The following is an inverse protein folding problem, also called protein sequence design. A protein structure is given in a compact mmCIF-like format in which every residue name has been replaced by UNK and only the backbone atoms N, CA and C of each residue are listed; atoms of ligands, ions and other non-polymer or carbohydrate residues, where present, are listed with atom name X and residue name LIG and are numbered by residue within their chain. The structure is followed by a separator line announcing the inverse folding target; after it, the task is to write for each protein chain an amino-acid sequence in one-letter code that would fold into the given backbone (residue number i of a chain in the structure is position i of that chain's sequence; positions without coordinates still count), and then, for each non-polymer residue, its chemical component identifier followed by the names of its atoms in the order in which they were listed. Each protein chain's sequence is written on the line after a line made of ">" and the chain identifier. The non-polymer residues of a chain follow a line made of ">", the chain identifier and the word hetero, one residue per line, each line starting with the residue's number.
data_IF_602191277225
#
_entry.id   IF_602191277225
#
_cell.length_a   1.000
_cell.length_b   1.000
_cell.length_c   1.000
_cell.angle_alpha   90.00
_cell.angle_beta   90.00
_cell.angle_gamma   90.00
#
_symmetry.space_group_name_H-M   'P 1'
#
loop_
_entity.id
_entity.type
_entity.pdbx_description
1 polymer ?
#
# COMPACT_ATOMS: atom_id res chain seq x y z
N UNK A 1 25.92 -5.39 15.80
CA UNK A 1 24.53 -6.07 14.87
C UNK A 1 23.32 -4.58 15.60
N UNK A 2 22.49 -4.35 14.00
CA UNK A 2 21.71 -3.50 14.02
C UNK A 2 20.18 -4.51 14.54
N UNK A 3 19.29 -4.02 15.85
CA UNK A 3 18.59 -5.11 15.99
C UNK A 3 17.30 -4.37 15.15
N UNK A 4 16.56 -5.50 14.22
CA UNK A 4 15.95 -5.58 13.58
C UNK A 4 14.49 -4.49 13.46
N UNK A 5 14.39 -3.50 12.78
CA UNK A 5 13.09 -2.75 13.37
C UNK A 5 11.72 -3.43 13.78
N UNK A 6 11.70 -4.32 13.06
CA UNK A 6 10.09 -5.39 13.29
C UNK A 6 10.71 -6.79 12.96
N UNK A 7 9.75 -7.53 13.67
CA UNK A 7 9.93 -8.90 12.90
C UNK A 7 9.48 -9.41 11.62
N UNK A 8 9.50 -10.03 10.67
CA UNK A 8 9.01 -10.04 9.74
C UNK A 8 8.06 -11.30 9.66
N UNK A 9 6.88 -11.23 9.28
CA UNK A 9 5.56 -12.39 9.42
C UNK A 9 5.98 -14.05 9.28
N UNK A 10 7.18 -14.26 8.30
CA UNK A 10 7.50 -15.16 7.92
C UNK A 10 9.23 -15.37 7.39
N UNK A 11 9.55 -16.32 7.44
CA UNK A 11 11.39 -16.17 6.87
C UNK A 11 11.12 -15.91 5.37
N UNK A 12 12.51 -15.48 5.21
CA UNK A 12 12.69 -15.18 3.63
C UNK A 12 12.16 -13.77 3.29
N UNK A 13 11.59 -12.82 3.85
CA UNK A 13 10.96 -11.37 3.69
C UNK A 13 11.54 -10.78 3.74
N UNK A 14 12.05 -9.82 2.49
CA UNK A 14 12.69 -8.75 2.88
C UNK A 14 12.14 -7.47 3.56
N UNK A 15 13.02 -7.10 4.30
CA UNK A 15 12.76 -5.56 5.47
C UNK A 15 13.50 -4.69 4.36
N UNK A 16 12.91 -4.11 3.87
CA UNK A 16 13.43 -2.26 3.65
C UNK A 16 12.81 -1.25 4.55
N UNK A 17 14.14 -1.18 5.42
CA UNK A 17 14.15 -0.44 6.68
C UNK A 17 15.12 1.05 6.03
N UNK A 18 14.83 2.18 6.19
CA UNK A 18 15.51 3.85 6.60
C UNK A 18 15.61 4.25 7.98
N UNK A 19 16.61 4.78 8.09
CA UNK A 19 16.64 4.88 9.44
C UNK A 19 16.24 6.60 9.26
N UNK A 20 15.04 7.01 10.59
CA UNK A 20 14.67 8.61 10.15
C UNK A 20 14.91 8.91 11.79
N UNK A 21 14.76 10.32 12.24
CA UNK A 21 15.23 10.77 13.35
C UNK A 21 14.41 10.62 14.16
N UNK A 22 12.77 10.19 14.15
CA UNK A 22 11.50 9.94 15.04
C UNK A 22 11.92 8.56 15.69
N UNK A 23 12.26 8.61 16.86
CA UNK A 23 12.32 8.02 18.51
C UNK A 23 10.65 7.03 18.81
N UNK A 24 9.99 7.67 18.65
CA UNK A 24 8.62 7.17 19.11
C UNK A 24 7.67 6.67 17.69
N UNK A 25 8.13 6.93 16.86
CA UNK A 25 7.55 6.98 15.52
C UNK A 25 7.80 5.88 14.43
N UNK A 26 7.52 5.46 13.32
CA UNK A 26 7.80 5.12 11.97
C UNK A 26 6.55 4.53 11.26
N UNK A 27 7.34 4.89 9.88
CA UNK A 27 6.09 4.21 8.78
C UNK A 27 6.26 3.33 8.31
N UNK A 28 5.31 2.25 8.36
CA UNK A 28 5.02 0.85 7.73
C UNK A 28 4.43 1.08 6.72
N UNK A 29 5.12 0.89 5.39
CA UNK A 29 4.39 0.61 3.80
C UNK A 29 4.27 -0.70 3.41
N UNK A 30 3.06 -0.30 2.63
CA UNK A 30 2.59 -2.11 2.04
C UNK A 30 2.34 -1.85 0.49
N UNK A 31 3.43 -2.81 -0.38
CA UNK A 31 2.87 -2.77 -1.75
C UNK A 31 2.29 -2.97 -2.57
N UNK A 32 1.57 -3.07 -3.88
CA UNK A 32 1.11 -3.37 -4.46
C UNK A 32 1.38 -4.92 -5.37
N UNK A 33 0.57 -5.20 -5.99
CA UNK A 33 0.32 -6.04 -6.60
C UNK A 33 1.56 -6.29 -7.86
N UNK A 34 2.15 -7.12 -8.13
CA UNK A 34 3.21 -7.63 -9.18
C UNK A 34 4.93 -6.55 -9.31
N UNK A 35 4.88 -5.56 -7.80
CA UNK A 35 5.88 -5.57 -7.36
C UNK A 35 6.60 -5.48 -5.57
N UNK A 36 7.79 -5.73 -5.12
CA UNK A 36 7.78 -5.92 -3.97
C UNK A 36 8.28 -4.29 -2.73
N UNK A 37 8.71 -4.68 -1.84
CA UNK A 37 8.87 -3.77 -0.92
C UNK A 37 9.99 -2.75 -1.55
N UNK A 38 10.55 -2.63 -2.58
CA UNK A 38 11.76 -1.96 -2.60
C UNK A 38 10.60 -1.09 -3.64
N UNK A 39 9.55 -1.03 -3.75
CA UNK A 39 8.44 0.07 -4.59
C UNK A 39 9.03 1.47 -4.17
N UNK A 40 8.50 1.51 -2.55
CA UNK A 40 8.87 2.61 -1.54
C UNK A 40 10.42 2.78 -1.99
N UNK A 41 11.19 2.38 -2.24
CA UNK A 41 12.24 3.30 -2.03
C UNK A 41 12.65 5.18 -2.37
N UNK A 42 12.06 5.11 -3.34
CA UNK A 42 12.23 6.64 -3.97
C UNK A 42 11.59 7.25 -2.77
N UNK A 43 10.41 6.72 -2.21
CA UNK A 43 9.27 7.63 -1.68
C UNK A 43 10.12 7.36 -0.08
N UNK A 44 10.45 6.51 0.86
CA UNK A 44 11.51 6.50 1.56
C UNK A 44 12.84 7.17 1.40
N UNK A 45 13.68 7.17 1.03
CA UNK A 45 14.39 8.50 0.40
C UNK A 45 14.04 9.80 1.00
N UNK A 46 12.67 10.15 1.16
CA UNK A 46 12.48 11.94 1.56
C UNK A 46 11.98 11.55 2.49
N UNK A 47 11.46 10.66 3.11
CA UNK A 47 10.47 10.27 4.30
C UNK A 47 11.39 9.93 5.74
N UNK A 48 12.63 9.60 5.30
CA UNK A 48 13.52 8.61 6.21
C UNK A 48 14.52 10.38 6.53
N UNK A 49 14.25 11.42 6.53
CA UNK A 49 14.42 12.03 7.09
C UNK A 49 14.03 12.42 8.67
N UNK A 50 12.74 12.37 8.48
CA UNK A 50 11.84 12.50 9.84
C UNK A 50 11.43 11.18 10.66
N UNK A 51 10.96 10.22 9.73
CA UNK A 51 11.02 9.15 10.23
C UNK A 51 11.51 7.90 9.79
N UNK A 52 11.81 6.86 10.86
CA UNK A 52 12.04 5.26 10.52
C UNK A 52 10.90 4.75 10.02
N UNK A 53 11.32 4.11 8.41
CA UNK A 53 10.59 3.70 7.65
C UNK A 53 10.89 2.05 7.17
N UNK A 54 9.71 1.22 7.00
CA UNK A 54 10.13 0.08 6.86
C UNK A 54 8.88 -0.50 5.65
N UNK A 55 9.37 -1.30 4.96
CA UNK A 55 8.28 -2.07 3.89
C UNK A 55 8.89 -3.44 4.26
N UNK A 56 8.18 -4.72 3.53
CA UNK A 56 8.07 -5.95 3.33
C UNK A 56 7.70 -6.41 2.43
N UNK A 57 8.36 -7.37 1.99
CA UNK A 57 7.32 -8.31 0.55
C UNK A 57 6.28 -9.57 1.08
N UNK A 58 5.17 -8.72 0.81
CA UNK A 58 3.72 -9.43 0.75
C UNK A 58 3.85 -10.97 0.20
N UNK A 59 3.26 -11.93 0.56
CA UNK A 59 3.46 -13.09 0.30
C UNK A 59 3.41 -13.31 -1.59
N UNK A 60 3.96 -14.22 -1.90
CA UNK A 60 4.01 -14.41 -3.43
C UNK A 60 4.92 -13.50 -3.98
N UNK A 61 5.81 -12.29 -3.14
CA UNK A 61 6.73 -11.27 -4.17
C UNK A 61 7.54 -11.34 -3.64
N UNK A 62 8.80 -10.59 -4.41
CA UNK A 62 10.09 -10.55 -4.36
C UNK A 62 11.13 -12.00 -3.17
N UNK A 63 11.16 -11.62 -2.02
CA UNK A 63 12.00 -12.58 -1.27
C UNK A 63 10.81 -13.55 -0.79
N UNK A 64 9.50 -13.41 -1.12
CA UNK A 64 8.59 -14.40 -0.33
C UNK A 64 7.99 -14.95 -1.41
N UNK A 65 8.57 -14.74 -2.52
CA UNK A 65 8.15 -15.27 -3.51
C UNK A 65 7.54 -17.14 -3.37
N UNK A 66 7.92 -17.98 -3.05
CA UNK A 66 7.03 -19.39 -2.64
C UNK A 66 6.23 -19.05 -2.00
N UNK A 67 6.00 -18.34 -1.13
CA UNK A 67 4.26 -18.06 -0.40
C UNK A 67 3.17 -17.50 -1.22
N UNK A 68 3.33 -17.95 -2.53
CA UNK A 68 1.88 -18.01 -3.46
C UNK A 68 0.64 -18.47 -3.46
N UNK A 69 0.29 -18.84 -2.59
CA UNK A 69 -1.24 -19.16 -2.08
C UNK A 69 -1.50 -18.34 -0.66
N UNK A 70 -2.48 -17.45 -0.58
CA UNK A 70 -2.77 -16.65 0.59
C UNK A 70 -4.03 -16.12 0.02
N UNK A 71 -4.78 -15.89 1.15
CA UNK A 71 -5.84 -14.57 0.95
C UNK A 71 -5.80 -13.61 1.70
N UNK A 72 -6.99 -12.65 1.76
CA UNK A 72 -6.56 -11.35 2.06
C UNK A 72 -6.23 -11.51 4.03
N UNK A 73 -7.19 -12.29 4.42
CA UNK A 73 -7.41 -12.29 6.07
C UNK A 73 -5.39 -12.69 6.27
N UNK A 74 -4.93 -13.89 5.56
CA UNK A 74 -4.02 -13.99 5.74
C UNK A 74 -2.64 -12.85 5.25
N UNK A 75 -2.83 -12.09 4.84
CA UNK A 75 -2.00 -10.67 4.74
C UNK A 75 -2.45 -9.99 5.43
N UNK A 76 -3.55 -9.74 6.08
CA UNK A 76 -4.22 -8.84 7.01
C UNK A 76 -3.16 -9.46 8.29
N UNK A 77 -3.07 -10.69 8.72
CA UNK A 77 -2.82 -11.51 9.89
C UNK A 77 -1.30 -10.68 9.74
N UNK A 78 -0.73 -11.34 8.86
CA UNK A 78 0.87 -10.67 8.11
C UNK A 78 1.16 -9.36 8.71
N UNK A 79 0.79 -7.90 8.37
CA UNK A 79 0.84 -7.07 8.43
C UNK A 79 0.88 -7.15 10.27
N UNK A 80 -0.51 -6.97 10.71
CA UNK A 80 -0.40 -7.20 12.75
C UNK A 80 0.25 -7.37 12.89
N UNK A 81 0.84 -8.93 12.62
CA UNK A 81 1.99 -8.97 13.00
C UNK A 81 2.93 -8.29 13.00
N UNK A 82 3.79 -7.62 11.77
CA UNK A 82 4.68 -6.91 11.72
C UNK A 82 4.34 -5.93 12.44
N UNK A 83 3.41 -4.70 12.68
CA UNK A 83 3.14 -4.02 13.14
C UNK A 83 3.30 -4.09 14.79
N UNK A 84 2.45 -5.19 15.50
CA UNK A 84 2.68 -5.76 16.90
C UNK A 84 4.29 -5.66 17.07
N UNK A 85 5.03 -6.19 15.85
CA UNK A 85 6.65 -7.00 16.72
C UNK A 85 7.31 -5.43 16.05
N UNK A 86 6.68 -4.45 15.94
CA UNK A 86 7.53 -2.95 15.61
C UNK A 86 7.79 -2.78 16.80
N UNK A 87 9.44 -1.89 16.67
CA UNK A 87 10.19 -1.77 18.50
C UNK A 87 9.30 -0.26 18.36
N UNK A 88 8.54 0.20 17.52
CA UNK A 88 7.74 2.08 17.91
C UNK A 88 6.64 1.81 18.31
N UNK A 89 5.97 2.67 19.36
CA UNK A 89 4.86 2.65 19.51
C UNK A 89 4.06 3.56 19.04
N UNK A 90 4.10 4.45 18.16
CA UNK A 90 3.47 4.90 17.20
C UNK A 90 3.55 4.32 15.48
N UNK A 91 2.94 4.11 14.89
CA UNK A 91 3.06 3.81 13.58
C UNK A 91 1.75 4.21 12.93
N UNK A 92 2.49 5.06 11.35
CA UNK A 92 1.94 5.27 10.11
C UNK A 92 1.98 4.58 9.41
N UNK A 93 1.06 3.71 9.01
CA UNK A 93 0.41 3.03 8.03
C UNK A 93 0.43 3.82 6.26
N UNK A 94 1.02 2.94 5.75
CA UNK A 94 0.94 3.69 4.48
C UNK A 94 0.75 2.57 3.57
N UNK A 95 -0.47 2.13 2.48
CA UNK A 95 -0.83 1.35 1.90
C UNK A 95 -1.26 1.54 0.19
N UNK A 96 -0.40 0.85 -0.94
CA UNK A 96 -0.48 0.95 -2.03
C UNK A 96 -1.22 -0.08 -3.00
N UNK A 97 -2.27 0.28 -3.70
CA UNK A 97 -3.51 -0.59 -3.93
C UNK A 97 -3.69 -1.56 -3.28
N UNK A 98 -3.45 -3.09 -3.70
CA UNK A 98 -4.08 -4.05 -2.50
C UNK A 98 -3.46 -3.75 -0.68
N UNK A 99 -2.05 -3.27 -1.15
CA UNK A 99 -1.34 -2.29 0.49
C UNK A 99 -2.65 -1.61 0.90
N UNK A 100 -3.11 -1.11 0.23
CA UNK A 100 -3.86 -0.22 0.93
C UNK A 100 -5.20 -0.89 1.80
N UNK A 101 -6.06 -1.39 0.95
CA UNK A 101 -6.82 -2.91 1.67
C UNK A 101 -6.44 -3.17 2.78
N UNK A 102 -5.30 -4.06 2.42
CA UNK A 102 -4.17 -4.49 4.04
C UNK A 102 -3.77 -3.45 5.06
N UNK A 103 -3.36 -2.66 4.61
CA UNK A 103 -3.29 -1.66 5.49
C UNK A 103 -4.51 -0.86 6.55
N UNK A 104 -5.78 -0.58 5.43
CA UNK A 104 -7.02 -0.48 6.82
C UNK A 104 -7.41 -1.88 7.33
N UNK A 105 -7.71 -2.78 6.69
CA UNK A 105 -7.84 -3.93 7.56
C UNK A 105 -7.25 -4.23 8.81
N UNK A 106 -5.76 -4.16 8.73
CA UNK A 106 -4.87 -4.12 9.91
C UNK A 106 -5.08 -3.22 11.07
N UNK A 107 -5.41 -1.90 10.62
CA UNK A 107 -5.46 -0.67 11.43
C UNK A 107 -6.76 -0.77 12.13
N UNK A 108 -7.78 -1.47 11.49
CA UNK A 108 -8.90 -1.78 11.88
C UNK A 108 -8.65 -2.91 13.25
N UNK A 109 -8.13 -3.63 12.86
CA UNK A 109 -8.51 -4.95 13.77
C UNK A 109 -6.92 -4.75 14.84
N UNK A 110 -6.27 -3.74 14.81
CA UNK A 110 -5.74 -3.02 15.94
C UNK A 110 -6.27 -1.88 16.67
N UNK A 111 -7.37 -1.15 16.10
CA UNK A 111 -7.92 -0.48 16.80
C UNK A 111 -8.21 -0.09 18.41
N UNK A 112 -8.63 -1.48 18.86
CA UNK A 112 -8.84 -1.80 20.40
C UNK A 112 -7.51 -2.59 20.71
N UNK A 113 -6.42 -2.86 20.51
CA UNK A 113 -5.13 -3.03 21.17
C UNK A 113 -4.33 -1.77 21.50
N UNK A 114 -4.11 -2.18 22.81
CA UNK A 114 -3.35 -1.50 23.59
C UNK A 114 -2.18 -1.41 23.82
N UNK A 115 -1.41 -2.25 22.74
CA UNK A 115 -0.17 -2.39 22.96
C UNK A 115 0.48 -2.05 21.69
N UNK A 116 -0.20 -0.81 20.57
CA UNK A 116 0.24 -0.34 19.43
C UNK A 116 -0.43 0.66 18.86
N UNK A 117 -0.79 1.64 18.93
CA UNK A 117 -1.21 2.46 18.15
C UNK A 117 -1.22 2.96 16.63
N UNK A 118 -1.69 2.71 15.73
CA UNK A 118 -1.80 3.18 14.46
C UNK A 118 -2.39 4.47 14.43
N UNK A 119 -1.36 5.54 14.73
CA UNK A 119 -1.62 7.01 14.09
C UNK A 119 -2.60 7.98 13.19
N UNK A 120 -2.15 7.05 12.00
CA UNK A 120 -2.28 7.54 10.93
C UNK A 120 -2.69 6.31 9.71
N UNK A 121 -3.31 6.14 8.73
CA UNK A 121 -3.65 5.78 7.26
C UNK A 121 -3.54 6.16 6.52
N UNK A 122 -2.81 6.09 5.23
CA UNK A 122 -2.35 6.83 4.31
C UNK A 122 -2.77 5.84 3.19
N UNK A 123 -3.98 6.12 2.21
CA UNK A 123 -4.21 4.84 1.29
C UNK A 123 -3.83 5.58 0.00
N UNK A 124 -3.07 5.24 -1.00
CA UNK A 124 -2.45 5.08 -2.09
C UNK A 124 -2.61 4.31 -3.73
N UNK A 125 -3.96 4.83 -4.57
CA UNK A 125 -4.62 4.45 -4.91
C UNK A 125 -5.12 2.83 -5.22
N UNK A 126 -5.88 2.71 -4.22
CA UNK A 126 -6.17 1.45 -3.58
C UNK A 126 -8.13 1.23 -3.99
N UNK A 127 -8.17 -0.03 -4.69
CA UNK A 127 -9.95 -0.06 -4.84
C UNK A 127 -10.99 -0.16 -3.79
N UNK A 128 -11.82 0.34 -4.13
CA UNK A 128 -12.64 0.67 -3.27
C UNK A 128 -13.92 -0.16 -1.96
N UNK A 129 -13.68 -1.85 -2.92
CA UNK A 129 -14.48 -3.12 -2.56
C UNK A 129 -14.27 -3.85 -3.51
N UNK A 130 -14.42 -5.05 -2.99
CA UNK A 130 -14.57 -6.00 -4.29
C UNK A 130 -15.49 -5.94 -5.40
N UNK A 131 -14.56 -6.07 -6.36
CA UNK A 131 -15.27 -6.18 -7.83
C UNK A 131 -15.32 -7.21 -8.43
N UNK A 132 -16.39 -7.54 -9.39
CA UNK A 132 -16.76 -8.50 -10.38
C UNK A 132 -15.26 -8.57 -10.87
N UNK A 133 -14.73 -7.64 -11.84
CA UNK A 133 -13.81 -7.57 -12.36
C UNK A 133 -12.45 -7.87 -12.41
N UNK A 134 -12.26 -8.05 -10.66
CA UNK A 134 -10.88 -9.22 -10.27
C UNK A 134 -11.08 -10.25 -10.21
N UNK A 135 -12.36 -10.75 -10.21
CA UNK A 135 -12.42 -12.20 -10.26
C UNK A 135 -12.34 -12.84 -11.19
N UNK A 136 -12.71 -11.69 -12.33
CA UNK A 136 -12.77 -12.07 -14.17
C UNK A 136 -11.28 -12.05 -14.57
N UNK A 137 -10.23 -11.16 -13.73
CA UNK A 137 -8.53 -10.44 -14.13
C UNK A 137 -8.24 -11.92 -13.63
N UNK A 138 -8.64 -12.62 -12.41
CA UNK A 138 -8.21 -14.10 -11.77
C UNK A 138 -8.30 -15.14 -12.98
N UNK A 139 -9.67 -15.03 -13.35
CA UNK A 139 -10.24 -16.18 -14.60
C UNK A 139 -9.22 -15.91 -15.75
N UNK A 140 -9.32 -14.97 -16.37
CA UNK A 140 -8.04 -14.90 -17.43
C UNK A 140 -7.17 -15.03 -17.31
N UNK A 141 -6.38 -14.27 -16.24
CA UNK A 141 -4.52 -14.48 -16.34
C UNK A 141 -4.15 -16.38 -15.98
N UNK A 142 -5.21 -17.02 -15.98
CA UNK A 142 -5.06 -18.52 -16.33
C UNK A 142 -4.98 -19.12 -17.77
N UNK A 143 -5.52 -18.18 -18.73
CA UNK A 143 -5.17 -18.24 -19.89
C UNK A 143 -4.56 -17.61 -20.82
N UNK A 144 -3.82 -16.40 -19.92
CA UNK A 144 -2.92 -15.70 -21.01
C UNK A 144 -1.77 -15.90 -20.67
N UNK A 145 -1.02 -15.42 -21.60
CA UNK A 145 0.49 -15.78 -21.63
C UNK A 145 1.18 -14.42 -20.63
N UNK A 146 1.71 -14.98 -20.32
CA UNK A 146 2.81 -13.88 -19.26
C UNK A 146 3.34 -12.61 -19.53
N UNK A 147 3.55 -12.87 -21.12
CA UNK A 147 3.82 -11.50 -21.98
C UNK A 147 2.72 -10.48 -22.00
N UNK A 148 1.17 -11.01 -21.85
CA UNK A 148 0.09 -10.17 -22.11
C UNK A 148 -0.50 -9.81 -20.67
N UNK A 149 -0.06 -10.86 -19.63
CA UNK A 149 -0.32 -9.94 -18.31
C UNK A 149 0.51 -8.59 -18.05
N UNK A 150 1.80 -9.14 -18.58
CA UNK A 150 2.95 -7.68 -17.99
C UNK A 150 2.25 -6.28 -19.25
N UNK A 151 2.25 -6.44 -20.62
CA UNK A 151 1.82 -5.62 -21.20
C UNK A 151 0.94 -4.84 -20.47
N UNK A 152 -0.37 -5.94 -20.53
CA UNK A 152 -2.11 -5.26 -19.74
C UNK A 152 -1.65 -4.37 -18.70
N UNK A 153 -1.10 -5.18 -18.14
CA UNK A 153 -0.88 -4.45 -16.92
C UNK A 153 0.04 -3.19 -16.51
N UNK A 154 1.85 -3.31 -17.74
CA UNK A 154 1.89 -2.14 -17.66
C UNK A 154 1.19 -0.94 -18.22
N UNK A 155 0.48 -1.10 -19.08
CA UNK A 155 -0.52 -0.37 -19.79
C UNK A 155 -1.21 0.69 -18.87
N UNK A 156 -1.60 -0.31 -17.94
CA UNK A 156 -2.74 0.44 -16.86
C UNK A 156 -2.00 1.05 -15.50
N UNK A 157 -0.52 0.92 -15.54
CA UNK A 157 0.15 1.51 -14.46
C UNK A 157 0.64 2.73 -14.72
N UNK A 158 0.83 2.66 -16.09
CA UNK A 158 1.73 3.92 -16.85
C UNK A 158 1.25 4.42 -17.96
N UNK A 159 0.47 3.70 -18.40
CA UNK A 159 -0.55 4.41 -19.61
C UNK A 159 -0.90 6.05 -19.75
N UNK A 160 -0.53 6.43 -20.56
CA UNK A 160 -0.78 8.10 -21.03
C UNK A 160 -0.28 8.85 -19.69
N UNK A 161 1.03 8.58 -19.23
CA UNK A 161 2.18 9.11 -18.72
C UNK A 161 3.39 9.76 -19.67
N UNK A 162 3.33 11.14 -19.22
CA UNK A 162 4.91 11.37 -20.02
C UNK A 162 6.08 11.24 -19.62
N UNK A 163 7.15 10.67 -20.57
CA UNK A 163 8.34 10.01 -20.07
C UNK A 163 9.49 10.94 -19.95
N UNK A 164 9.71 10.25 -18.86
CA UNK A 164 11.06 10.71 -18.12
C UNK A 164 12.07 9.90 -17.75
N UNK A 165 13.36 10.28 -17.60
CA UNK A 165 14.40 9.21 -17.32
C UNK A 165 14.24 8.71 -16.01
N UNK A 166 13.42 8.95 -14.70
CA UNK A 166 12.79 8.74 -13.77
C UNK A 166 11.58 7.54 -13.76
N UNK A 167 10.69 8.03 -14.46
CA UNK A 167 9.75 6.96 -14.99
C UNK A 167 10.51 5.72 -16.07
N UNK A 168 11.34 6.15 -16.74
CA UNK A 168 11.70 4.98 -17.40
C UNK A 168 12.55 3.81 -17.03
N UNK A 169 12.95 4.11 -15.43
CA UNK A 169 13.96 3.18 -14.53
C UNK A 169 12.26 2.54 -13.69
N UNK A 170 11.53 3.28 -13.60
CA UNK A 170 10.07 3.08 -12.56
C UNK A 170 9.50 2.02 -13.58
N UNK A 171 9.46 2.33 -14.99
CA UNK A 171 8.78 1.14 -15.65
C UNK A 171 9.95 -0.14 -15.84
N UNK A 172 10.78 0.55 -16.02
CA UNK A 172 11.58 -0.87 -15.86
C UNK A 172 12.05 -1.88 -14.81
N UNK A 173 11.98 -1.22 -13.96
CA UNK A 173 12.11 -1.91 -12.54
C UNK A 173 10.17 -2.88 -12.16
N UNK A 174 9.31 -1.72 -12.56
CA UNK A 174 7.95 -2.47 -12.43
C UNK A 174 8.04 -3.96 -12.90
N UNK A 175 8.18 -3.74 -14.84
CA UNK A 175 7.90 -4.63 -15.67
C UNK A 175 8.69 -6.22 -15.09
N UNK A 176 10.23 -5.75 -14.64
CA UNK A 176 10.56 -6.71 -14.34
C UNK A 176 10.26 -7.70 -13.32
N UNK A 177 9.80 -6.80 -12.22
CA UNK A 177 8.98 -7.30 -11.03
C UNK A 177 8.07 -8.34 -10.88
N UNK A 178 7.50 -7.77 -11.86
CA UNK A 178 6.06 -8.31 -12.47
C UNK A 178 6.38 -9.38 -13.64
N UNK A 179 7.09 -9.63 -13.89
CA UNK A 179 7.62 -10.93 -14.62
C UNK A 179 8.27 -12.13 -14.14
N UNK A 180 8.94 -11.83 -12.40
CA UNK A 180 9.50 -12.30 -11.78
C UNK A 180 8.13 -13.01 -10.72
N UNK A 181 7.13 -12.17 -10.80
CA UNK A 181 5.60 -12.79 -9.49
C UNK A 181 5.33 -14.37 -10.12
N UNK A 182 5.60 -15.23 -9.59
CA UNK A 182 4.35 -16.37 -10.20
C UNK A 182 3.09 -16.05 -10.53
N UNK A 183 2.73 -16.55 -11.04
CA UNK A 183 1.28 -16.58 -11.86
C UNK A 183 0.08 -16.75 -10.87
N UNK A 184 0.48 -17.67 -10.26
CA UNK A 184 -0.39 -18.29 -8.47
C UNK A 184 -0.95 -17.14 -7.82
N UNK A 185 0.63 -16.46 -7.48
CA UNK A 185 0.65 -14.63 -6.80
C UNK A 185 -0.70 -13.96 -7.25
N UNK A 186 -0.18 -13.55 -8.77
CA UNK A 186 -1.70 -12.98 -9.34
C UNK A 186 -2.80 -13.12 -9.57
N UNK A 187 -3.21 -14.82 -9.08
CA UNK A 187 -4.20 -15.23 -8.83
C UNK A 187 -4.70 -14.73 -7.44
N UNK A 188 -4.25 -15.41 -6.42
CA UNK A 188 -4.38 -15.36 -5.22
C UNK A 188 -4.89 -14.02 -4.50
N UNK A 189 -3.76 -12.72 -5.15
CA UNK A 189 -3.68 -11.41 -4.89
C UNK A 189 -5.59 -10.81 -5.19
N UNK A 190 -5.40 -10.96 -6.94
CA UNK A 190 -6.98 -11.13 -7.22
C UNK A 190 -8.18 -11.40 -6.89
N UNK A 191 -8.03 -12.54 -6.06
CA UNK A 191 -9.02 -13.32 -5.70
C UNK A 191 -9.30 -12.76 -4.46
N UNK A 192 -8.13 -12.17 -3.56
CA UNK A 192 -8.22 -11.29 -2.24
C UNK A 192 -8.96 -9.86 -2.58
N UNK A 193 -8.96 -9.32 -3.69
CA UNK A 193 -9.14 -8.60 -3.87
C UNK A 193 -11.08 -8.34 -4.31
N UNK A 194 -11.23 -9.51 -4.57
CA UNK A 194 -12.74 -9.71 -5.27
C UNK A 194 -13.42 -9.50 -3.79
N UNK A 195 -13.05 -10.32 -2.93
CA UNK A 195 -13.64 -10.40 -1.21
C UNK A 195 -13.54 -9.31 -0.23
N UNK A 196 -12.67 -8.75 -1.07
CA UNK A 196 -13.03 -7.40 0.08
C UNK A 196 -14.12 -6.24 0.03
N UNK A 197 -14.89 -6.46 1.03
CA UNK A 197 -16.84 -5.78 1.25
C UNK A 197 -16.44 -4.58 1.43
N UNK A 198 -15.51 -3.59 1.38
CA UNK A 198 -15.59 -2.13 1.49
C UNK A 198 -14.96 -1.80 2.78
N UNK A 199 -15.05 -0.32 2.58
CA UNK A 199 -14.55 0.85 3.51
C UNK A 199 -15.46 1.01 4.67
N UNK A 200 -16.82 0.48 4.52
CA UNK A 200 -17.95 1.02 5.45
C UNK A 200 -18.09 0.46 6.61
N UNK A 201 -17.41 -0.67 6.93
CA UNK A 201 -17.33 -1.44 8.38
C UNK A 201 -16.35 -0.95 8.91
N UNK A 202 -15.18 -1.26 8.45
CA UNK A 202 -13.93 -0.65 8.87
C UNK A 202 -14.04 0.99 9.68
N UNK A 203 -15.13 2.07 8.51
CA UNK A 203 -14.43 3.03 9.22
C UNK A 203 -14.33 4.17 10.35
N UNK A 204 -15.67 3.44 11.62
CA UNK A 204 -15.90 3.41 13.05
C UNK A 204 -14.34 3.22 13.59
N UNK A 205 -13.43 2.01 13.07
CA UNK A 205 -12.02 1.81 13.66
C UNK A 205 -10.86 2.54 12.66
N UNK A 206 -11.10 2.76 11.99
CA UNK A 206 -9.83 3.79 10.83
C UNK A 206 -10.05 5.08 12.11
N UNK A 207 -8.16 4.72 12.01
CA UNK A 207 -7.49 6.39 12.45
C UNK A 207 -7.79 7.53 11.68
N UNK A 208 -6.78 8.77 11.81
CA UNK A 208 -7.08 9.97 10.89
C UNK A 208 -6.16 9.19 9.44
N UNK A 209 -7.44 9.54 8.18
CA UNK A 209 -7.20 8.91 7.15
C UNK A 209 -7.23 9.64 5.67
N UNK A 210 -5.92 9.81 5.18
CA UNK A 210 -5.49 10.25 3.56
C UNK A 210 -5.57 9.62 2.65
N UNK A 211 -6.42 9.77 1.55
CA UNK A 211 -6.82 9.52 0.35
C UNK A 211 -5.64 9.69 -0.49
N UNK A 212 -5.12 9.17 -1.78
CA UNK A 212 -3.75 9.56 -2.27
C UNK A 212 -4.51 9.01 -3.75
N UNK A 213 -4.39 9.90 -4.53
CA UNK A 213 -4.29 9.07 -6.17
C UNK A 213 -3.66 9.95 -7.23
N UNK A 214 -3.37 9.55 -8.61
CA UNK A 214 -3.07 10.08 -9.67
C UNK A 214 -3.76 10.35 -10.64
N UNK A 215 -3.72 11.31 -11.03
CA UNK A 215 -4.76 11.90 -12.14
C UNK A 215 -5.39 11.01 -13.43
N UNK A 216 -3.67 10.37 -13.54
CA UNK A 216 -3.89 9.32 -14.88
C UNK A 216 -3.63 8.04 -14.22
N UNK A 217 -4.18 7.41 -13.70
CA UNK A 217 -4.19 6.00 -12.31
C UNK A 217 -5.70 5.18 -13.37
N UNK A 218 -5.18 4.39 -14.39
CA UNK A 218 -6.19 3.59 -14.78
C UNK A 218 -6.36 2.32 -14.18
N UNK A 219 -5.99 2.23 -13.34
CA UNK A 219 -5.91 0.54 -12.54
C UNK A 219 -7.01 1.17 -11.42
N UNK A 220 -6.82 2.22 -10.45
CA UNK A 220 -7.87 2.79 -9.43
C UNK A 220 -8.19 3.97 -9.72
N UNK A 221 -8.69 4.60 -10.60
CA UNK A 221 -9.06 5.70 -11.17
C UNK A 221 -9.85 6.56 -9.62
N UNK A 222 -9.64 8.35 -10.34
CA UNK A 222 -10.31 8.86 -9.10
C UNK A 222 -11.11 8.34 -8.73
N UNK A 223 -12.07 8.35 -9.76
CA UNK A 223 -14.10 7.82 -9.59
C UNK A 223 -13.62 6.66 -8.05
N UNK A 224 -12.55 5.73 -8.38
CA UNK A 224 -12.85 4.80 -7.07
C UNK A 224 -12.15 5.18 -5.73
N UNK A 225 -11.14 6.05 -5.93
CA UNK A 225 -10.77 7.13 -4.02
C UNK A 225 -11.84 7.44 -4.07
N UNK A 226 -12.77 8.30 -5.21
CA UNK A 226 -14.11 8.76 -4.40
C UNK A 226 -15.19 8.08 -3.87
N UNK A 227 -15.15 7.51 -4.22
CA UNK A 227 -15.95 6.09 -3.54
C UNK A 227 -16.18 5.75 -1.83
N UNK A 228 -14.27 5.61 -2.07
CA UNK A 228 -13.88 5.30 -0.48
C UNK A 228 -14.21 6.51 0.05
N UNK A 229 -13.76 8.06 -0.23
CA UNK A 229 -14.24 9.05 0.31
C UNK A 229 -15.32 9.36 0.66
N UNK A 230 -16.53 9.25 0.00
CA UNK A 230 -18.20 9.16 0.22
C UNK A 230 -18.24 7.90 1.11
N UNK A 231 -17.73 6.94 1.54
CA UNK A 231 -18.11 5.47 2.09
C UNK A 231 -18.04 6.34 3.32
N UNK A 232 -16.46 6.59 3.71
CA UNK A 232 -16.04 7.55 4.87
C UNK A 232 -16.92 8.37 5.51
N UNK A 233 -16.99 9.26 4.77
CA UNK A 233 -17.80 10.64 5.01
C UNK A 233 -19.19 9.79 5.54
N UNK A 234 -20.38 9.30 4.73
CA UNK A 234 -20.99 8.47 5.03
C UNK A 234 -21.14 8.21 6.04
N UNK A 235 -19.93 7.54 6.63
CA UNK A 235 -19.95 6.75 8.05
C UNK A 235 -19.54 7.85 9.44
N UNK A 236 -19.22 9.09 9.24
CA UNK A 236 -18.78 10.36 10.02
C UNK A 236 -17.46 10.72 9.95
N UNK A 237 -16.44 10.21 8.89
CA UNK A 237 -15.20 10.78 8.87
C UNK A 237 -14.89 11.56 8.28
N UNK A 238 -15.68 13.03 8.36
CA UNK A 238 -15.66 13.69 7.63
C UNK A 238 -13.63 14.77 7.33
N UNK A 239 -13.56 14.34 8.37
CA UNK A 239 -11.91 15.05 7.96
C UNK A 239 -11.05 14.00 7.31
N UNK A 240 -11.67 13.16 6.84
CA UNK A 240 -10.39 12.63 6.01
C UNK A 240 -10.62 13.52 4.34
N UNK A 241 -9.49 13.40 3.54
CA UNK A 241 -9.13 14.01 1.96
C UNK A 241 -8.72 13.24 1.62
N UNK A 242 -9.42 13.56 -0.05
CA UNK A 242 -8.48 12.98 -1.18
C UNK A 242 -8.06 14.04 -2.31
N UNK A 243 -6.78 13.37 -2.39
CA UNK A 243 -6.08 14.35 -3.14
C UNK A 243 -5.19 13.40 -4.80
N UNK A 244 -6.06 14.39 -5.82
CA UNK A 244 -5.59 13.84 -6.66
C UNK A 244 -4.01 14.39 -7.36
N UNK A 245 -3.14 13.86 -7.40
CA UNK A 245 -1.96 14.24 -8.14
C UNK A 245 -2.03 14.22 -9.74
N UNK A 246 -1.81 15.74 -10.06
CA UNK A 246 -1.68 15.82 -11.61
C UNK A 246 -0.62 15.13 -12.12
N UNK A 247 -0.76 14.69 -13.21
CA UNK A 247 0.43 13.86 -14.18
C UNK A 247 0.59 12.21 -13.57
N UNK A 248 0.12 11.89 -12.41
CA UNK A 248 0.14 10.58 -11.53
C UNK A 248 -0.11 9.82 -12.18
N UNK A 249 0.23 8.69 -12.10
CA UNK A 249 -0.29 7.33 -12.43
C UNK A 249 -0.38 6.54 -11.18
N UNK A 250 -0.49 4.95 -11.60
CA UNK A 250 -0.84 4.20 -10.40
C UNK A 250 0.23 4.09 -9.67
N UNK A 251 1.56 3.99 -10.15
CA UNK A 251 2.56 3.34 -9.33
C UNK A 251 3.13 4.53 -8.70
N UNK A 252 2.13 5.78 -8.25
CA UNK A 252 3.21 6.66 -7.53
C UNK A 252 3.83 6.54 -6.41
N UNK A 253 4.49 5.90 -5.78
CA UNK A 253 5.72 5.49 -5.02
C UNK A 253 7.12 5.33 -5.81
N UNK A 254 6.99 4.60 -6.86
CA UNK A 254 8.08 4.79 -7.85
C UNK A 254 8.59 5.79 -8.00
N UNK A 255 7.58 7.04 -8.54
CA UNK A 255 8.27 8.14 -8.92
C UNK A 255 7.40 9.43 -8.20
N UNK A 256 7.71 9.45 -6.71
CA UNK A 256 6.84 10.23 -5.92
C UNK A 256 6.94 11.62 -6.52
N UNK A 257 5.87 12.60 -6.73
CA UNK A 257 6.04 13.68 -6.76
C UNK A 257 6.30 14.57 -5.45
N UNK A 258 6.83 15.71 -5.37
CA UNK A 258 6.94 16.54 -4.13
C UNK A 258 5.72 17.02 -3.59
N UNK A 259 4.99 16.79 -4.04
CA UNK A 259 3.13 17.19 -3.54
C UNK A 259 2.65 15.65 -2.37
N UNK A 260 3.10 14.86 -2.77
CA UNK A 260 2.80 13.29 -2.19
C UNK A 260 3.73 13.48 -1.17
N UNK A 261 4.67 13.96 -1.41
CA UNK A 261 5.84 13.59 0.45
C UNK A 261 5.30 14.88 0.83
N UNK A 262 4.94 16.08 0.42
CA UNK A 262 4.29 17.38 1.42
C UNK A 262 3.01 16.70 2.04
N UNK A 263 2.19 15.96 1.44
CA UNK A 263 0.99 15.98 1.65
C UNK A 263 0.88 14.42 2.76
N UNK A 264 1.78 13.55 2.75
CA UNK A 264 1.99 12.55 3.84
C UNK A 264 3.16 13.00 4.90
N UNK A 265 3.97 14.06 4.72
CA UNK A 265 4.12 14.72 5.87
C UNK A 265 3.79 15.31 6.84
N UNK A 266 2.85 16.20 6.28
CA UNK A 266 1.92 17.14 6.91
C UNK A 266 0.80 16.26 7.57
N UNK A 267 0.28 14.91 6.73
CA UNK A 267 -0.85 14.06 7.48
C UNK A 267 -0.16 13.37 8.78
N UNK A 268 1.08 12.90 8.42
CA UNK A 268 1.87 12.49 9.93
C UNK A 268 1.60 12.98 10.65
N UNK A 269 2.27 14.32 10.90
CA UNK A 269 2.58 14.99 11.72
C UNK A 269 1.04 15.70 12.45
N UNK A 270 0.34 15.85 11.49
CA UNK A 270 -1.06 16.43 12.16
C UNK A 270 -1.72 14.89 13.29
N UNK A 271 -1.29 13.74 12.83
CA UNK A 271 -1.49 12.50 13.71
C UNK A 271 -1.24 12.47 14.80
N UNK A 272 0.27 12.80 14.63
CA UNK A 272 1.33 12.53 16.01
C UNK A 272 1.45 13.30 17.08
N UNK A 273 0.33 14.96 16.89
CA UNK A 273 0.00 15.82 18.04
C UNK A 273 -0.72 15.73 18.73
N UNK A 274 -2.00 14.90 18.33
CA UNK A 274 -3.23 14.56 18.94
C UNK A 274 -2.75 14.16 20.71
N UNK A 275 -2.28 14.93 21.81
CA UNK A 275 -2.64 14.46 22.68
C UNK A 275 -3.58 14.39 23.03
N UNK A 276 -4.08 13.04 23.98
CA UNK A 276 -5.51 12.90 24.85
C UNK A 276 -5.49 14.22 25.94
N UNK A 277 -6.74 14.69 25.39
CA UNK A 277 -7.26 15.79 26.45
C UNK A 277 -8.45 15.12 27.02
#
# INVERSE_FOLDING_TARGET
>A
MTTPLARLPYPGSLLVAQKGTSRDECVIALHSIGVDARSFNALFSHLAADYPCLSYDLRGHGSAAALSQFDLDTLVDDAVKVVESCLFDKVHLLGHSIGGVIAALAAARLADRPSKKVQSLSIVASPPMGLAVFGERAQAMQHESRQTIVETTMQRWFGGLETSPELAQAMQYAEQQLSLVPVQTLLSSWQSLAQFSGYGELAAHLPATLLLTGSHDLSTPASAMQIILDTLHKAGRTQTALHILDGGGHMLPLTPPDTLMALLLAHFKASGTTHFR
#
